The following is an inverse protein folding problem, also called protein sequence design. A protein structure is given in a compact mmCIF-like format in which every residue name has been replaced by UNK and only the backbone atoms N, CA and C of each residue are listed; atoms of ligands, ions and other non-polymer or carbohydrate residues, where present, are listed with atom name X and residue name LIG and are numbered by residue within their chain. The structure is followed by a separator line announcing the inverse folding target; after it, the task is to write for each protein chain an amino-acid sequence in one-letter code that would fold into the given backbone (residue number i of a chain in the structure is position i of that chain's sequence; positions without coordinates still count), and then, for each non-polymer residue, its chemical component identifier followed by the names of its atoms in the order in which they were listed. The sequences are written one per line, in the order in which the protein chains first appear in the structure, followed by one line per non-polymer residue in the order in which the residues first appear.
data_IF_863125606934
#
_entry.id   IF_863125606934
#
_cell.length_a   1.000
_cell.length_b   1.000
_cell.length_c   1.000
_cell.angle_alpha   90.00
_cell.angle_beta   90.00
_cell.angle_gamma   90.00
#
_symmetry.space_group_name_H-M   'P 1'
#
loop_
_entity.id
_entity.type
_entity.pdbx_description
1 polymer ?
#
# COMPACT_ATOMS: atom_id res chain seq x y z
N UNK A 1 -36.82 10.46 -17.30
CA UNK A 1 -35.58 9.13 -17.45
C UNK A 1 -35.23 9.26 -16.08
N UNK A 2 -35.25 7.96 -15.40
CA UNK A 2 -34.70 8.04 -13.87
C UNK A 2 -33.38 8.09 -14.26
N UNK A 3 -32.50 9.01 -12.60
CA UNK A 3 -31.72 9.41 -13.05
C UNK A 3 -30.73 7.92 -13.21
N UNK A 4 -29.20 8.57 -14.14
CA UNK A 4 -28.66 7.15 -14.28
C UNK A 4 -27.79 6.68 -12.76
N UNK A 5 -28.42 5.31 -12.48
CA UNK A 5 -27.89 4.95 -11.56
C UNK A 5 -26.49 5.56 -10.64
N UNK A 6 -25.43 5.60 -11.79
CA UNK A 6 -24.18 6.04 -11.30
C UNK A 6 -23.78 7.31 -11.19
N UNK A 7 -24.94 8.09 -10.93
CA UNK A 7 -25.05 9.38 -10.35
C UNK A 7 -25.01 9.57 -8.77
N UNK A 8 -25.63 8.64 -8.37
CA UNK A 8 -25.50 8.09 -6.54
C UNK A 8 -24.58 7.44 -6.00
N UNK A 9 -24.39 6.19 -7.25
CA UNK A 9 -23.28 5.03 -6.81
C UNK A 9 -21.77 5.67 -6.40
N UNK A 10 -21.92 6.53 -7.28
CA UNK A 10 -20.35 7.03 -7.77
C UNK A 10 -20.04 8.29 -6.18
N UNK A 11 -20.56 9.04 -6.13
CA UNK A 11 -20.25 9.76 -5.08
C UNK A 11 -20.43 9.47 -3.61
N UNK A 12 -21.35 8.01 -3.19
CA UNK A 12 -21.72 6.94 -2.23
C UNK A 12 -20.25 6.06 -2.30
N UNK A 13 -19.81 5.54 -3.19
CA UNK A 13 -18.93 4.60 -3.40
C UNK A 13 -17.48 5.49 -2.71
N UNK A 14 -17.10 7.02 -3.52
CA UNK A 14 -16.42 7.88 -2.83
C UNK A 14 -16.44 8.10 -1.18
N UNK A 15 -17.25 8.46 -1.22
CA UNK A 15 -17.70 8.69 0.18
C UNK A 15 -17.29 7.12 1.19
N UNK A 16 -17.61 6.63 1.49
CA UNK A 16 -17.51 5.44 2.22
C UNK A 16 -15.91 5.08 1.97
N UNK A 17 -15.00 5.03 0.99
CA UNK A 17 -14.01 4.65 0.62
C UNK A 17 -13.39 5.75 1.12
N UNK A 18 -13.53 7.09 1.57
CA UNK A 18 -12.97 7.67 2.48
C UNK A 18 -12.89 7.86 3.44
N UNK A 19 -14.44 7.25 4.34
CA UNK A 19 -14.68 7.34 5.88
C UNK A 19 -13.62 6.44 6.15
N UNK A 20 -13.82 5.21 5.41
CA UNK A 20 -12.54 3.94 5.66
C UNK A 20 -11.31 3.87 5.80
N UNK A 21 -10.96 5.06 4.99
CA UNK A 21 -9.60 5.90 5.20
C UNK A 21 -8.59 6.20 6.74
N UNK A 22 -10.36 7.42 6.12
CA UNK A 22 -10.03 8.26 7.39
C UNK A 22 -9.82 7.51 8.83
N UNK A 23 -11.30 6.71 9.03
CA UNK A 23 -11.62 5.55 9.72
C UNK A 23 -10.72 4.66 10.48
N UNK A 24 -9.95 4.02 9.76
CA UNK A 24 -9.43 2.51 9.73
C UNK A 24 -8.03 2.76 9.40
N UNK A 25 -7.39 3.75 8.68
CA UNK A 25 -5.79 3.93 7.83
C UNK A 25 -5.14 3.15 8.18
N UNK A 26 -4.61 3.10 9.82
CA UNK A 26 -3.68 2.57 10.22
C UNK A 26 -3.79 0.83 9.81
N UNK A 27 -4.58 0.17 10.22
CA UNK A 27 -5.10 -1.24 10.01
C UNK A 27 -5.16 -1.69 8.47
N UNK A 28 -5.32 -0.89 7.67
CA UNK A 28 -5.32 -0.78 6.22
C UNK A 28 -6.61 -2.16 5.79
N UNK A 29 -7.59 -2.32 6.82
CA UNK A 29 -9.13 -3.46 6.58
C UNK A 29 -9.59 -2.82 5.44
N UNK A 30 -9.89 -1.85 5.76
CA UNK A 30 -10.67 -0.86 4.28
C UNK A 30 -10.42 -1.21 3.12
N UNK A 31 -8.55 -1.15 2.75
CA UNK A 31 -8.47 -1.58 1.01
C UNK A 31 -9.11 -2.64 0.45
N UNK A 32 -9.44 -4.60 1.33
CA UNK A 32 -10.38 -5.09 0.40
C UNK A 32 -11.48 -5.10 -0.01
N UNK A 33 -11.99 -4.25 1.35
CA UNK A 33 -13.80 -3.97 0.67
C UNK A 33 -13.79 -3.32 -0.46
N UNK A 34 -13.29 -2.20 -0.35
CA UNK A 34 -13.14 -0.81 -1.26
C UNK A 34 -13.05 -1.47 -2.87
N UNK A 35 -11.53 -2.62 -2.87
CA UNK A 35 -11.65 -2.98 -4.12
C UNK A 35 -12.28 -4.09 -4.64
N UNK A 36 -12.60 -4.64 -3.77
CA UNK A 36 -14.10 -5.90 -4.09
C UNK A 36 -15.15 -4.98 -4.86
N UNK A 37 -15.15 -4.08 -4.15
CA UNK A 37 -16.56 -2.84 -4.40
C UNK A 37 -16.45 -2.30 -6.18
N UNK A 38 -14.91 -1.78 -6.27
CA UNK A 38 -14.30 -1.14 -7.49
C UNK A 38 -14.36 -2.45 -8.67
N UNK A 39 -13.72 -3.42 -8.16
CA UNK A 39 -13.52 -4.89 -9.24
C UNK A 39 -14.85 -5.21 -9.22
N UNK A 40 -16.04 -5.46 -8.76
CA UNK A 40 -17.40 -5.98 -8.56
C UNK A 40 -17.83 -4.28 -10.29
N UNK A 41 -17.58 -3.22 -9.80
CA UNK A 41 -18.02 -2.26 -11.04
C UNK A 41 -17.26 -2.31 -12.25
N UNK A 42 -16.39 -2.76 -12.17
CA UNK A 42 -15.19 -2.55 -13.40
C UNK A 42 -15.82 -4.13 -14.32
N UNK A 43 -16.40 -5.26 -13.49
CA UNK A 43 -16.63 -6.34 -14.18
C UNK A 43 -18.54 -6.18 -14.84
N UNK A 44 -19.44 -5.65 -14.03
CA UNK A 44 -20.28 -4.64 -14.68
C UNK A 44 -20.29 -3.66 -15.74
N UNK A 45 -19.41 -2.75 -15.68
CA UNK A 45 -19.21 -2.37 -16.68
C UNK A 45 -18.43 -3.06 -17.99
N UNK A 46 -17.56 -4.04 -18.10
CA UNK A 46 -17.54 -5.37 -19.13
C UNK A 46 -18.58 -6.13 -19.53
N UNK A 47 -19.51 -6.40 -18.80
CA UNK A 47 -20.71 -6.77 -19.20
C UNK A 47 -21.49 -6.23 -19.70
N UNK A 48 -22.06 -4.60 -19.80
CA UNK A 48 -22.53 -3.77 -20.54
C UNK A 48 -22.22 -3.35 -21.29
N UNK A 49 -20.85 -3.16 -21.82
CA UNK A 49 -19.81 -2.02 -22.27
C UNK A 49 -19.14 -3.29 -23.61
N UNK A 50 -18.86 -4.98 -23.69
CA UNK A 50 -18.08 -5.83 -23.79
C UNK A 50 -17.14 -5.56 -24.02
N UNK A 51 -17.06 -4.75 -23.91
CA UNK A 51 -15.22 -4.35 -23.60
C UNK A 51 -14.07 -4.45 -22.35
N UNK A 52 -13.01 -4.64 -22.53
CA UNK A 52 -12.53 -5.05 -21.40
C UNK A 52 -12.15 -3.37 -20.54
N UNK A 53 -12.35 -3.56 -19.36
CA UNK A 53 -12.33 -2.39 -18.23
C UNK A 53 -11.13 -2.42 -17.75
N UNK A 54 -9.79 -2.19 -17.84
CA UNK A 54 -8.62 -2.10 -17.41
C UNK A 54 -8.79 -2.41 -15.52
N UNK A 55 -9.80 -1.63 -14.94
CA UNK A 55 -10.01 -1.65 -13.76
C UNK A 55 -10.15 -3.41 -13.66
N UNK A 56 -10.74 -4.21 -13.86
CA UNK A 56 -11.10 -5.57 -13.15
C UNK A 56 -9.41 -5.79 -13.21
N UNK A 57 -8.83 -5.34 -13.57
CA UNK A 57 -7.23 -6.07 -13.51
C UNK A 57 -6.35 -5.21 -12.81
N UNK A 58 -6.51 -3.88 -12.31
CA UNK A 58 -5.90 -3.32 -11.45
C UNK A 58 -6.49 -3.45 -10.47
N UNK A 59 -8.22 -3.91 -9.94
CA UNK A 59 -8.03 -4.05 -8.44
C UNK A 59 -8.05 -5.32 -8.06
N UNK A 60 -8.34 -6.57 -9.47
CA UNK A 60 -7.84 -7.21 -9.16
C UNK A 60 -6.11 -8.24 -7.99
N UNK A 61 -5.41 -7.15 -8.82
CA UNK A 61 -3.64 -6.95 -7.93
C UNK A 61 -3.76 -6.38 -6.91
N UNK A 62 -5.00 -5.29 -6.25
CA UNK A 62 -4.90 -5.12 -4.81
C UNK A 62 -5.51 -6.22 -4.04
N UNK A 63 -6.99 -6.60 -4.93
CA UNK A 63 -7.39 -7.52 -4.02
C UNK A 63 -6.46 -8.95 -3.43
N UNK A 64 -5.46 -9.11 -4.60
CA UNK A 64 -4.76 -10.53 -4.20
C UNK A 64 -3.63 -9.88 -2.99
N UNK A 65 -3.30 -9.08 -3.51
CA UNK A 65 -2.18 -8.37 -2.20
C UNK A 65 -2.88 -8.02 -0.53
N UNK A 66 -3.52 -7.27 -0.62
CA UNK A 66 -4.77 -7.33 1.12
C UNK A 66 -5.10 -9.09 1.29
N UNK A 67 -5.69 -10.11 -0.16
CA UNK A 67 -5.42 -11.19 0.58
C UNK A 67 -4.76 -11.88 1.45
N UNK A 68 -3.42 -12.36 0.64
CA UNK A 68 -2.26 -12.31 0.76
C UNK A 68 -1.52 -11.27 2.52
N UNK A 69 -1.97 -10.30 2.41
CA UNK A 69 -1.47 -9.72 3.95
C UNK A 69 -2.35 -10.60 4.69
N UNK A 70 -3.94 -10.74 4.65
CA UNK A 70 -4.75 -11.35 5.64
C UNK A 70 -4.08 -13.00 6.21
N UNK A 71 -3.05 -13.56 5.02
CA UNK A 71 -2.90 -14.86 5.26
C UNK A 71 -1.79 -15.18 5.45
N UNK A 72 -0.67 -13.99 5.21
CA UNK A 72 0.53 -14.39 6.09
C UNK A 72 1.08 -13.23 6.00
N UNK A 73 0.72 -12.20 6.82
CA UNK A 73 0.95 -11.13 7.38
C UNK A 73 1.36 -9.76 6.07
N UNK A 74 1.74 -8.76 7.28
CA UNK A 74 2.34 -7.59 6.52
C UNK A 74 3.60 -7.81 6.43
N UNK A 75 4.19 -8.43 5.13
CA UNK A 75 6.06 -8.75 5.29
C UNK A 75 6.28 -7.28 3.81
N UNK A 76 7.16 -7.35 3.85
CA UNK A 76 7.96 -6.28 2.64
C UNK A 76 7.88 -6.45 1.63
N UNK A 77 7.35 -8.14 0.98
CA UNK A 77 7.02 -8.08 -0.18
C UNK A 77 5.32 -7.99 -0.59
N UNK A 78 4.16 -8.03 0.37
CA UNK A 78 2.72 -7.80 0.77
C UNK A 78 3.16 -6.38 0.53
N UNK A 79 4.12 -5.57 1.08
CA UNK A 79 3.70 -3.83 1.53
C UNK A 79 3.84 -3.23 0.16
N UNK A 80 5.09 -3.91 -0.83
CA UNK A 80 5.66 -3.41 -2.26
C UNK A 80 4.09 -3.49 -3.12
N UNK A 81 3.71 -5.01 -2.92
CA UNK A 81 2.82 -5.72 -4.05
C UNK A 81 1.65 -4.47 -3.41
N UNK A 82 1.26 -4.45 -2.08
CA UNK A 82 -0.03 -3.54 -2.24
C UNK A 82 0.35 -2.07 -2.92
N UNK A 83 1.39 -1.27 -2.65
CA UNK A 83 2.03 0.24 -3.29
C UNK A 83 1.82 0.29 -4.53
N UNK A 84 2.50 -0.75 -5.12
CA UNK A 84 2.53 -0.84 -6.86
C UNK A 84 1.01 -0.82 -7.15
N UNK A 85 0.33 -2.04 -6.34
CA UNK A 85 -1.21 -2.05 -7.31
C UNK A 85 -2.27 -1.12 -6.69
N UNK A 86 -2.17 -0.60 -5.78
CA UNK A 86 -2.57 0.74 -5.78
C UNK A 86 -2.71 1.39 -6.45
N UNK A 87 -1.00 2.23 -6.64
CA UNK A 87 -0.31 2.81 -7.80
C UNK A 87 -1.20 2.83 -9.53
N UNK A 88 -1.23 1.38 -9.54
CA UNK A 88 -1.70 1.27 -10.71
C UNK A 88 -3.58 1.29 -10.74
N UNK A 89 -4.44 1.11 -9.80
CA UNK A 89 -6.14 1.75 -9.93
C UNK A 89 -5.54 3.29 -9.46
N UNK A 90 -4.84 4.08 -9.22
CA UNK A 90 -4.54 5.55 -9.11
C UNK A 90 -4.48 5.71 -10.42
N UNK A 91 -3.63 5.25 -11.27
CA UNK A 91 -3.22 5.93 -12.69
C UNK A 91 -4.30 5.33 -13.67
N UNK A 92 -4.87 4.34 -13.40
CA UNK A 92 -6.42 3.82 -14.10
C UNK A 92 -7.34 5.07 -14.19
N UNK A 93 -7.19 5.41 -13.03
CA UNK A 93 -8.45 6.72 -12.44
C UNK A 93 -7.67 7.87 -13.02
N UNK A 94 -6.32 8.33 -13.67
CA UNK A 94 -5.77 9.37 -13.93
C UNK A 94 -6.03 9.28 -15.49
N UNK A 95 -6.13 8.01 -15.65
CA UNK A 95 -6.52 7.95 -17.61
C UNK A 95 -7.69 9.18 -17.99
N UNK A 96 -8.69 9.07 -16.96
CA UNK A 96 -10.02 9.36 -17.43
C UNK A 96 -9.37 11.05 -17.39
N UNK A 97 -8.70 11.48 -16.80
CA UNK A 97 -8.37 12.54 -16.48
C UNK A 97 -7.81 13.14 -17.57
N UNK A 98 -6.39 12.23 -17.98
CA UNK A 98 -5.72 13.01 -18.84
C UNK A 98 -6.34 12.64 -20.34
N UNK A 99 -7.39 11.68 -20.39
CA UNK A 99 -8.30 11.79 -21.68
C UNK A 99 -9.44 12.70 -21.68
N UNK A 100 -9.79 13.36 -20.91
CA UNK A 100 -10.73 14.27 -20.08
C UNK A 100 -11.57 15.03 -22.01
N UNK A 101 -10.70 15.21 -21.82
CA UNK A 101 -11.47 16.27 -23.47
C UNK A 101 -11.78 15.00 -24.38
N UNK A 102 -11.60 13.74 -24.75
CA UNK A 102 -11.92 13.00 -25.59
C UNK A 102 -13.09 11.98 -25.61
N UNK A 103 -13.39 11.65 -23.65
CA UNK A 103 -14.18 11.09 -22.74
C UNK A 103 -15.13 11.84 -22.73
N UNK A 104 -15.10 13.48 -22.65
CA UNK A 104 -16.05 14.07 -22.28
C UNK A 104 -17.03 14.13 -24.13
N UNK A 105 -16.00 14.66 -25.01
CA UNK A 105 -17.00 14.23 -26.91
C UNK A 105 -17.98 13.56 -26.76
N UNK A 106 -17.50 12.09 -25.78
CA UNK A 106 -18.17 10.86 -26.54
C UNK A 106 -19.40 10.72 -25.52
N UNK A 107 -19.10 11.07 -24.26
CA UNK A 107 -20.03 11.39 -23.30
C UNK A 107 -20.60 12.36 -23.13
N UNK A 108 -21.03 13.20 -23.53
CA UNK A 108 -22.02 14.65 -23.55
C UNK A 108 -23.35 14.40 -25.08
N UNK A 109 -22.36 13.22 -25.68
CA UNK A 109 -23.73 12.98 -26.39
C UNK A 109 -25.05 12.20 -26.00
N UNK A 110 -24.74 11.38 -25.09
CA UNK A 110 -25.62 10.44 -23.83
C UNK A 110 -26.02 11.08 -22.81
N UNK A 111 -24.77 11.68 -21.97
CA UNK A 111 -24.96 11.92 -20.61
C UNK A 111 -24.75 13.18 -20.26
N UNK A 112 -25.80 13.30 -19.23
CA UNK A 112 -26.68 14.89 -18.62
C UNK A 112 -24.53 15.71 -18.31
N UNK A 113 -25.00 16.92 -18.51
CA UNK A 113 -23.78 18.34 -17.90
C UNK A 113 -23.14 17.34 -16.57
N UNK A 114 -24.62 17.26 -15.60
CA UNK A 114 -24.32 16.85 -13.96
C UNK A 114 -23.48 15.90 -13.88
N UNK A 115 -24.08 14.56 -14.52
CA UNK A 115 -23.51 13.11 -14.11
C UNK A 115 -21.97 13.12 -15.54
N UNK A 116 -21.38 13.99 -16.06
CA UNK A 116 -20.35 14.31 -16.55
C UNK A 116 -19.28 14.93 -15.20
N UNK A 117 -19.26 15.45 -14.72
CA UNK A 117 -19.39 16.36 -13.45
C UNK A 117 -18.95 15.46 -12.28
N UNK A 118 -20.10 14.83 -11.65
CA UNK A 118 -20.41 13.79 -10.75
C UNK A 118 -19.05 12.96 -11.42
N UNK A 119 -18.68 11.93 -12.73
CA UNK A 119 -18.04 11.42 -12.86
C UNK A 119 -15.97 11.78 -12.91
N UNK A 120 -16.26 13.26 -12.97
CA UNK A 120 -15.11 13.50 -13.44
C UNK A 120 -14.30 13.71 -11.91
N UNK A 121 -15.06 14.49 -10.95
CA UNK A 121 -15.17 14.47 -9.79
C UNK A 121 -14.58 13.05 -8.83
N UNK A 122 -15.69 12.22 -9.53
CA UNK A 122 -15.39 10.64 -8.71
C UNK A 122 -13.88 10.25 -9.42
N UNK A 123 -13.68 10.36 -10.13
CA UNK A 123 -12.09 9.51 -10.55
C UNK A 123 -11.21 10.44 -10.31
N UNK A 124 -11.65 12.01 -9.97
CA UNK A 124 -10.23 12.61 -9.63
C UNK A 124 -10.10 12.15 -7.87
N UNK A 125 -11.33 12.55 -7.64
CA UNK A 125 -11.31 11.97 -5.55
C UNK A 125 -10.58 10.50 -5.52
N UNK A 126 -11.38 9.50 -6.60
CA UNK A 126 -10.77 7.91 -6.44
C UNK A 126 -9.04 8.03 -6.67
N UNK A 127 -8.72 8.77 -7.37
CA UNK A 127 -7.61 8.55 -7.73
C UNK A 127 -6.28 9.24 -6.72
N UNK A 128 -6.74 10.31 -6.02
CA UNK A 128 -6.51 11.10 -5.04
C UNK A 128 -6.59 10.06 -4.02
N UNK A 129 -7.33 8.90 -3.69
CA UNK A 129 -7.71 7.98 -2.67
C UNK A 129 -6.41 7.36 -2.72
N UNK A 130 -6.73 6.79 -3.84
CA UNK A 130 -5.24 5.25 -3.79
C UNK A 130 -3.74 5.44 -3.60
N UNK A 131 -3.90 6.90 -4.36
CA UNK A 131 -2.40 7.36 -3.96
C UNK A 131 -2.39 7.55 -2.46
N UNK A 132 -3.11 7.81 -1.67
CA UNK A 132 -3.33 7.97 -0.32
C UNK A 132 -2.88 6.67 0.53
N UNK A 133 -3.94 5.68 -0.46
CA UNK A 133 -3.68 4.14 0.40
C UNK A 133 -2.03 3.99 0.11
N UNK A 134 -1.86 3.85 -0.76
CA UNK A 134 0.04 3.39 -0.83
C UNK A 134 0.56 4.43 -0.43
N UNK A 135 0.42 5.74 0.05
CA UNK A 135 1.43 6.52 0.52
C UNK A 135 0.82 6.00 2.35
N UNK A 136 0.02 5.55 2.81
CA UNK A 136 -0.20 4.79 4.37
C UNK A 136 -0.07 3.55 4.68
N UNK A 137 0.23 3.02 3.47
CA UNK A 137 0.76 1.89 2.81
C UNK A 137 1.58 1.35 3.58
N UNK A 138 2.88 2.72 2.51
CA UNK A 138 3.87 2.43 2.84
C UNK A 138 4.79 2.81 3.93
N UNK A 139 4.27 4.23 4.50
CA UNK A 139 4.58 4.53 6.28
C UNK A 139 4.33 3.31 6.87
N UNK A 140 3.17 2.36 7.14
CA UNK A 140 2.85 1.60 8.00
C UNK A 140 3.82 0.17 8.06
N UNK A 141 4.63 -0.06 6.70
CA UNK A 141 5.43 -0.83 6.83
C UNK A 141 6.94 -0.49 7.42
N UNK A 142 7.63 0.96 7.54
CA UNK A 142 8.59 1.35 7.99
C UNK A 142 8.12 1.20 9.73
N UNK A 143 7.21 1.60 10.00
CA UNK A 143 6.80 1.54 12.03
C UNK A 143 6.99 -0.33 12.28
N UNK A 144 6.39 -0.70 11.70
CA UNK A 144 6.50 -2.32 11.80
C UNK A 144 7.89 -2.72 11.84
N UNK A 145 8.96 -2.15 10.67
CA UNK A 145 10.48 -2.97 10.73
C UNK A 145 11.00 -2.29 12.34
N UNK A 146 10.47 -0.93 12.18
CA UNK A 146 11.25 -0.37 13.78
C UNK A 146 10.87 -1.06 15.14
N UNK A 147 9.63 -1.73 14.72
CA UNK A 147 9.12 -2.41 16.11
C UNK A 147 9.94 -3.88 16.08
N UNK A 148 10.00 -4.40 15.44
CA UNK A 148 10.93 -5.43 15.20
C UNK A 148 12.30 -5.57 15.89
N UNK A 149 13.01 -4.40 14.93
CA UNK A 149 14.57 -4.16 15.24
C UNK A 149 14.73 -3.98 16.72
N UNK A 150 13.58 -3.12 17.01
CA UNK A 150 13.76 -2.90 18.57
C UNK A 150 13.66 -4.02 19.72
N UNK A 151 12.78 -4.98 19.17
CA UNK A 151 12.24 -6.08 19.97
C UNK A 151 13.27 -6.97 20.03
N UNK A 152 13.87 -7.70 18.63
CA UNK A 152 15.25 -8.15 18.64
C UNK A 152 16.24 -7.74 19.41
N UNK A 153 16.71 -6.17 19.40
CA UNK A 153 17.76 -5.88 20.23
C UNK A 153 17.21 -5.89 21.28
N UNK A 154 16.41 -5.91 22.15
CA UNK A 154 16.18 -6.04 23.38
C UNK A 154 16.03 -7.54 23.80
N UNK A 155 15.84 -8.47 23.20
CA UNK A 155 16.03 -10.02 23.25
C UNK A 155 17.16 -10.43 23.28
N UNK A 156 18.21 -10.14 22.22
CA UNK A 156 19.58 -10.25 22.21
C UNK A 156 20.48 -9.73 23.64
N UNK A 157 19.84 -8.50 23.73
CA UNK A 157 20.77 -7.89 25.15
C UNK A 157 20.34 -8.66 26.35
N UNK A 158 19.28 -8.81 26.34
CA UNK A 158 18.81 -9.56 27.99
C UNK A 158 19.48 -11.18 27.65
N UNK A 159 19.62 -11.67 26.22
CA UNK A 159 20.11 -12.94 26.02
C UNK A 159 21.64 -13.01 26.84
N UNK A 160 22.37 -11.74 26.55
CA UNK A 160 23.66 -11.88 26.74
C UNK A 160 23.74 -11.28 28.36
N UNK A 161 22.91 -10.95 28.65
CA UNK A 161 22.68 -10.87 30.59
C UNK A 161 22.71 -11.59 31.01
N UNK A 162 21.76 -12.45 30.42
CA UNK A 162 21.56 -14.28 31.08
C UNK A 162 22.85 -15.07 31.17
N UNK A 163 23.78 -14.67 30.40
CA UNK A 163 24.69 -16.25 30.19
C UNK A 163 25.60 -15.62 31.79
N UNK A 164 25.76 -16.90 32.33
CA UNK A 164 26.91 -17.03 33.24
C UNK A 164 28.17 -16.22 33.10
N UNK A 165 28.92 -15.14 33.95
CA UNK A 165 29.97 -14.46 33.99
C UNK A 165 31.22 -15.14 33.02
N UNK A 166 31.49 -17.02 33.83
CA UNK A 166 32.40 -17.42 33.05
C UNK A 166 32.49 -17.80 31.80
N UNK A 167 31.71 -16.82 30.51
CA UNK A 167 31.32 -17.32 29.18
C UNK A 167 32.02 -15.74 28.53
N UNK A 168 32.37 -14.45 29.37
CA UNK A 168 32.76 -12.96 29.55
C UNK A 168 33.91 -12.77 28.79
N UNK A 169 35.03 -13.68 29.75
CA UNK A 169 36.35 -13.36 29.89
C UNK A 169 36.91 -13.92 28.70
N UNK A 170 36.75 -15.23 28.01
CA UNK A 170 37.08 -15.83 26.87
C UNK A 170 37.51 -15.17 25.54
N UNK A 171 36.97 -13.87 25.09
CA UNK A 171 36.91 -13.27 23.78
C UNK A 171 37.86 -12.32 24.32
N UNK A 172 38.43 -12.07 25.74
CA UNK A 172 39.58 -10.91 26.13
C UNK A 172 41.09 -11.54 25.80
N UNK A 173 41.54 -12.88 24.70
CA UNK A 173 42.68 -13.75 25.11
C UNK A 173 43.55 -13.01 23.87
N UNK A 174 43.41 -12.31 22.88
CA UNK A 174 43.88 -12.53 21.82
C UNK A 174 44.83 -10.87 21.53
N UNK A 175 44.65 -9.74 22.32
CA UNK A 175 45.32 -8.85 22.88
C UNK A 175 46.17 -8.11 23.97
N UNK A 176 46.80 -9.78 24.51
CA UNK A 176 48.31 -9.31 25.33
C UNK A 176 49.28 -10.32 24.94
N UNK A 177 49.72 -10.70 23.57
CA UNK A 177 50.39 -11.76 22.97
C UNK A 177 51.72 -10.71 21.99
N UNK A 178 51.55 -9.35 22.17
CA UNK A 178 52.57 -8.22 21.37
C UNK A 178 53.39 -7.49 22.01
N UNK A 179 53.66 -7.86 23.37
CA UNK A 179 54.67 -7.30 24.13
C UNK A 179 56.34 -7.24 22.95
N UNK A 180 56.56 -6.49 22.23
CA UNK A 180 57.08 -7.19 21.54
C UNK A 180 58.65 -6.12 22.38
N UNK A 181 59.43 -6.83 23.09
CA UNK A 181 60.48 -5.99 23.48
C UNK A 181 61.42 -5.68 22.35
N UNK A 182 61.57 -4.25 22.58
CA UNK A 182 62.58 -3.51 21.80
C UNK A 182 63.53 -2.88 23.17
N UNK A 183 64.66 -3.78 23.45
CA UNK A 183 65.77 -3.44 23.74
C UNK A 183 66.83 -4.24 23.08
N UNK A 184 68.15 -3.62 23.25
CA UNK A 184 69.78 -4.76 22.81
C UNK A 184 69.24 -4.78 20.99
N UNK A 185 70.25 -4.52 20.39
CA UNK A 185 71.69 -3.86 20.50
C UNK A 185 71.85 -2.77 20.00
N UNK A 186 72.87 -1.75 20.25
CA UNK A 186 73.29 -0.60 19.72
C UNK A 186 75.52 -1.20 20.38
N UNK A 187 75.71 -1.97 19.95
CA UNK A 187 77.36 -0.89 19.87
C UNK A 187 77.93 -2.41 18.94
#
# INVERSE_FOLDING_TARGET
MPPPIGAFLMPLYSILSWYGLCAQGSSGKYILPVAIIGWVWAGINILRTKRLDLGIVTFFFVILSALFERKYGFTRGVKWSLCVSSMLVAANYSLVIAFWKVIQKDLSKTQSTTWMNIFWTYCASMMVFWVCVAIKTYGRGESIGYTVEQNSAEDDQQERESLPERSREDDNWDEKSTGVDKSQYDT
#
